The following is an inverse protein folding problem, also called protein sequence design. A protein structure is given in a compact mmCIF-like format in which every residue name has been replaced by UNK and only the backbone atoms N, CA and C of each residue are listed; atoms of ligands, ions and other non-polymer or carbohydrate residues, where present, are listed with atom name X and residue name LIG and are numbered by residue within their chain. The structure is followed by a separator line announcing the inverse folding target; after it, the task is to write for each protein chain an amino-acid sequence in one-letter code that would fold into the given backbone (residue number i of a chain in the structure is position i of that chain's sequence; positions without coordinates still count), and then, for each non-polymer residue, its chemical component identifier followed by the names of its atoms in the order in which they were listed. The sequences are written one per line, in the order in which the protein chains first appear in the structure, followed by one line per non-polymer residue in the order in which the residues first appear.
data_IF_459093003235
#
_entry.id   IF_459093003235
#
_cell.length_a   1.000
_cell.length_b   1.000
_cell.length_c   1.000
_cell.angle_alpha   90.00
_cell.angle_beta   90.00
_cell.angle_gamma   90.00
#
_symmetry.space_group_name_H-M   'P 1'
#
loop_
_entity.id
_entity.type
_entity.pdbx_description
1 polymer ?
#
# COMPACT_ATOMS: atom_id res chain seq x y z
N UNK A 1 3.68 -4.34 10.89
CA UNK A 1 2.60 -4.66 9.86
C UNK A 1 2.86 -4.92 8.71
N UNK A 2 3.99 -3.96 7.51
CA UNK A 2 3.94 -4.12 6.04
C UNK A 2 4.57 -5.85 6.28
N UNK A 3 5.86 -5.74 7.07
CA UNK A 3 6.59 -7.37 6.86
C UNK A 3 5.55 -8.87 7.27
N UNK A 4 5.18 -8.32 8.04
CA UNK A 4 3.72 -8.88 8.79
C UNK A 4 2.59 -9.73 7.81
N UNK A 5 2.29 -8.95 6.92
CA UNK A 5 1.55 -8.81 5.72
C UNK A 5 2.09 -9.45 4.26
N UNK A 6 3.23 -9.24 4.25
CA UNK A 6 3.88 -9.44 3.22
C UNK A 6 4.97 -10.95 3.62
N UNK A 7 5.14 -11.23 5.23
CA UNK A 7 5.18 -12.76 5.10
C UNK A 7 3.89 -13.78 5.11
N UNK A 8 2.72 -13.10 5.66
CA UNK A 8 1.27 -14.02 5.21
C UNK A 8 1.28 -14.52 3.97
N UNK A 9 1.80 -13.58 2.73
CA UNK A 9 1.65 -13.67 1.21
C UNK A 9 2.41 -14.76 1.16
N UNK A 10 4.03 -14.55 1.21
CA UNK A 10 5.25 -15.15 1.25
C UNK A 10 5.45 -16.91 1.84
N UNK A 11 4.16 -17.21 2.82
CA UNK A 11 3.47 -18.66 3.08
C UNK A 11 3.22 -19.25 2.33
N UNK A 12 1.93 -18.60 1.82
CA UNK A 12 1.17 -19.42 0.85
C UNK A 12 2.04 -19.93 -0.65
N UNK A 13 3.04 -18.82 -0.73
CA UNK A 13 3.32 -18.78 -1.76
C UNK A 13 4.89 -19.56 -2.00
N UNK A 14 4.96 -20.36 -0.62
CA UNK A 14 6.26 -20.81 -0.42
C UNK A 14 7.72 -20.04 -0.74
N UNK A 15 7.79 -18.91 -0.82
CA UNK A 15 9.12 -18.07 -1.17
C UNK A 15 8.69 -16.54 -0.76
N UNK A 16 10.44 -15.96 -0.44
CA UNK A 16 10.33 -14.89 -0.06
C UNK A 16 10.01 -13.95 -0.72
N UNK A 17 10.81 -13.96 -2.60
CA UNK A 17 10.27 -13.58 -3.64
C UNK A 17 9.32 -12.74 -3.79
N UNK A 18 8.93 -11.40 -4.13
CA UNK A 18 8.43 -11.02 -4.56
C UNK A 18 7.44 -11.54 -5.92
N UNK A 19 8.57 -11.78 -6.75
CA UNK A 19 8.21 -12.03 -7.86
C UNK A 19 7.31 -14.00 -8.12
N UNK A 20 7.92 -14.26 -7.17
CA UNK A 20 7.24 -15.28 -6.87
C UNK A 20 6.06 -15.82 -6.57
N UNK A 21 6.01 -14.54 -5.37
CA UNK A 21 4.73 -14.74 -4.61
C UNK A 21 3.64 -14.42 -5.77
N UNK A 22 3.52 -13.29 -7.01
CA UNK A 22 3.05 -12.47 -7.66
C UNK A 22 2.52 -13.66 -8.95
N UNK A 23 3.81 -14.82 -9.10
CA UNK A 23 3.46 -15.22 -10.16
C UNK A 23 2.69 -16.52 -10.13
N UNK A 24 2.81 -17.13 -8.42
CA UNK A 24 1.95 -17.97 -7.72
C UNK A 24 0.35 -17.64 -7.48
N UNK A 25 0.07 -16.46 -6.91
CA UNK A 25 -1.29 -15.65 -6.86
C UNK A 25 -1.85 -15.41 -8.43
N UNK A 26 -1.14 -15.61 -9.77
CA UNK A 26 -1.44 -15.68 -11.04
C UNK A 26 -2.08 -17.63 -11.37
N UNK A 27 -1.31 -18.18 -11.19
CA UNK A 27 -1.42 -19.21 -11.15
C UNK A 27 -3.15 -19.75 -9.92
N UNK A 28 -3.35 -19.46 -9.42
CA UNK A 28 -4.36 -19.68 -8.72
C UNK A 28 -5.11 -18.82 -8.27
N UNK A 29 -5.78 -18.30 -9.00
CA UNK A 29 -6.50 -16.55 -8.47
C UNK A 29 -7.42 -17.03 -7.64
N UNK A 30 -8.11 -18.60 -7.02
CA UNK A 30 -8.74 -18.35 -6.36
C UNK A 30 -7.73 -17.74 -4.86
N UNK A 31 -6.45 -18.55 -4.68
CA UNK A 31 -5.64 -18.19 -3.63
C UNK A 31 -5.97 -16.29 -3.29
N UNK A 32 -6.33 -15.59 -4.01
CA UNK A 32 -6.80 -14.37 -3.51
C UNK A 32 -7.47 -13.68 -3.25
N UNK A 33 -9.13 -14.40 -2.85
CA UNK A 33 -9.82 -15.07 -2.34
C UNK A 33 -10.03 -15.40 -0.53
N UNK A 34 -8.69 -16.20 -0.87
CA UNK A 34 -8.31 -17.00 0.99
C UNK A 34 -8.44 -15.64 1.88
N UNK A 35 -8.97 -16.03 2.98
CA UNK A 35 -9.45 -15.10 4.28
C UNK A 35 -7.66 -14.60 4.50
N UNK A 36 -6.78 -15.51 4.51
CA UNK A 36 -5.46 -14.73 4.94
C UNK A 36 -4.96 -13.34 3.85
N UNK A 37 -5.33 -13.72 2.26
CA UNK A 37 -5.01 -12.59 2.17
C UNK A 37 -6.05 -11.10 1.55
N UNK A 38 -6.97 -11.50 2.13
CA UNK A 38 -7.51 -10.68 2.00
C UNK A 38 -7.58 -9.58 4.00
N UNK A 39 -6.97 -10.01 4.56
CA UNK A 39 -6.68 -10.00 5.81
C UNK A 39 -5.40 -8.89 5.62
N UNK A 40 -4.12 -9.82 4.69
CA UNK A 40 -3.13 -9.19 4.86
C UNK A 40 -3.71 -7.59 3.43
N UNK A 41 -4.14 -7.81 2.63
CA UNK A 41 -4.88 -6.68 1.55
C UNK A 41 -5.19 -5.45 2.82
N UNK A 42 -5.81 -5.81 4.08
CA UNK A 42 -6.53 -4.50 4.60
C UNK A 42 -5.32 -4.23 5.69
N UNK A 43 -4.69 -4.97 6.21
CA UNK A 43 -3.72 -4.49 7.01
C UNK A 43 -2.78 -3.97 6.41
N UNK A 44 -2.04 -4.15 4.87
CA UNK A 44 -1.29 -3.44 3.74
C UNK A 44 -2.29 -2.31 3.05
N UNK A 45 -3.21 -1.66 3.37
CA UNK A 45 -4.25 -0.45 3.20
C UNK A 45 -4.14 0.23 4.38
N UNK A 46 -4.00 0.05 5.03
CA UNK A 46 -4.20 0.99 6.36
C UNK A 46 -2.71 1.57 6.94
N UNK A 47 -1.69 0.57 6.44
CA UNK A 47 -0.18 1.18 6.85
C UNK A 47 -0.08 2.03 5.62
N UNK A 48 -0.71 1.98 4.35
CA UNK A 48 0.00 2.29 3.22
C UNK A 48 -0.51 3.98 3.37
N UNK A 49 -1.75 3.97 4.06
CA UNK A 49 -2.61 5.30 4.38
C UNK A 49 -1.38 5.95 5.41
N UNK A 50 -1.12 5.53 6.59
CA UNK A 50 -0.46 5.93 7.48
C UNK A 50 0.93 5.83 7.01
N UNK A 51 1.93 5.72 6.01
CA UNK A 51 3.18 5.78 5.72
C UNK A 51 3.16 6.75 5.01
N UNK A 52 1.73 7.02 4.09
CA UNK A 52 1.73 8.12 3.04
C UNK A 52 1.08 9.20 3.21
N UNK A 53 0.81 9.47 4.54
CA UNK A 53 0.49 10.37 5.46
C UNK A 53 -0.91 10.94 5.25
N UNK A 54 -1.90 10.28 4.29
CA UNK A 54 -3.35 10.66 3.95
C UNK A 54 -3.92 10.27 5.01
N UNK A 55 -5.56 11.02 4.40
CA UNK A 55 -6.61 10.63 5.28
C UNK A 55 -6.69 9.38 5.72
N UNK A 56 -7.31 8.24 6.71
CA UNK A 56 -7.69 9.55 7.96
C UNK A 56 -6.25 9.77 9.03
N UNK A 57 -5.33 9.61 8.68
CA UNK A 57 -4.32 10.02 9.31
C UNK A 57 -3.71 11.10 9.27
N UNK A 58 -3.00 11.93 8.41
CA UNK A 58 -2.81 13.34 8.01
C UNK A 58 -3.26 13.85 7.15
N UNK A 59 -3.57 15.31 6.66
CA UNK A 59 -3.88 15.43 5.12
C UNK A 59 -2.58 16.77 5.27
N UNK A 60 -1.39 16.39 4.09
CA UNK A 60 -0.46 16.96 4.16
C UNK A 60 -1.08 18.89 3.81
N UNK A 61 -1.57 18.70 3.22
CA UNK A 61 -2.35 20.07 2.13
C UNK A 61 -3.23 21.11 3.22
N UNK A 62 -3.03 20.53 4.55
CA UNK A 62 -4.03 21.82 5.55
C UNK A 62 -2.62 22.44 6.30
N UNK A 63 -2.51 23.78 5.38
CA UNK A 63 -2.23 24.89 6.43
C UNK A 63 -2.54 25.87 7.30
N UNK A 64 -3.02 25.24 8.41
CA UNK A 64 -3.59 25.39 9.61
C UNK A 64 -2.63 25.17 10.78
N UNK A 65 -2.62 27.11 11.50
CA UNK A 65 -1.63 27.53 12.07
C UNK A 65 -1.54 26.50 13.38
N UNK A 66 -2.85 25.18 13.57
CA UNK A 66 -2.99 24.27 14.56
C UNK A 66 -2.34 23.26 14.18
N UNK A 67 -2.22 22.86 12.87
CA UNK A 67 -1.96 21.61 12.46
C UNK A 67 -0.78 21.15 11.28
N UNK A 68 -0.15 22.31 11.97
CA UNK A 68 1.07 22.28 10.93
C UNK A 68 2.20 21.30 11.08
N UNK A 69 2.21 20.60 11.77
CA UNK A 69 3.31 19.80 12.13
C UNK A 69 4.26 19.35 10.38
N UNK A 70 2.95 18.40 9.91
CA UNK A 70 3.92 18.30 8.68
C UNK A 70 4.52 19.19 7.89
N UNK A 71 3.55 20.49 8.05
CA UNK A 71 4.32 21.45 6.87
C UNK A 71 5.33 22.15 7.55
N UNK A 72 5.31 22.48 9.21
CA UNK A 72 6.58 22.99 9.45
C UNK A 72 7.88 22.10 9.41
N UNK A 73 7.93 20.75 9.13
CA UNK A 73 8.71 19.80 8.74
C UNK A 73 9.81 20.56 7.50
N UNK A 74 8.72 20.80 6.38
CA UNK A 74 9.86 21.52 5.21
C UNK A 74 9.68 22.78 4.97
N UNK A 75 8.98 23.88 6.32
CA UNK A 75 8.76 24.97 5.68
C UNK A 75 10.45 25.88 5.71
N UNK A 76 11.01 25.21 6.09
CA UNK A 76 12.53 25.73 6.01
C UNK A 76 13.33 25.17 4.75
N UNK A 77 12.79 24.54 4.07
CA UNK A 77 13.31 24.08 2.71
C UNK A 77 12.59 25.25 1.34
N UNK A 78 13.57 25.32 0.43
CA UNK A 78 13.33 25.79 -0.55
C UNK A 78 13.98 25.15 -1.92
N UNK A 79 13.18 25.36 -3.26
CA UNK A 79 13.57 24.97 -4.67
C UNK A 79 13.83 23.87 -4.47
N UNK A 80 15.14 23.23 -4.76
CA UNK A 80 15.90 21.80 -5.10
C UNK A 80 15.67 20.98 -4.28
N UNK A 81 15.82 21.66 -2.68
CA UNK A 81 15.51 20.65 -1.30
C UNK A 81 14.26 20.51 -1.15
N UNK A 82 13.41 20.95 -1.61
CA UNK A 82 11.90 21.08 -1.50
C UNK A 82 11.39 20.21 -2.09
N UNK A 83 12.12 19.95 -3.98
CA UNK A 83 11.37 18.93 -4.95
C UNK A 83 11.85 17.48 -4.68
N UNK A 84 13.36 17.79 -3.88
CA UNK A 84 13.69 16.23 -3.58
C UNK A 84 12.83 15.55 -2.08
N UNK A 85 12.75 16.39 -1.40
CA UNK A 85 11.27 15.04 -0.33
C UNK A 85 9.85 15.24 -1.07
N UNK A 86 9.47 16.50 -2.10
CA UNK A 86 8.17 15.67 -2.70
C UNK A 86 8.80 14.77 -3.39
N UNK A 87 9.39 15.20 -4.14
CA UNK A 87 9.64 13.38 -5.17
C UNK A 87 9.95 12.45 -4.07
N UNK A 88 10.35 12.65 -2.81
CA UNK A 88 10.61 10.92 -2.01
C UNK A 88 9.29 10.51 -1.50
N UNK A 89 8.56 11.83 -1.21
CA UNK A 89 6.91 11.58 -0.99
C UNK A 89 6.30 10.67 -2.07
N UNK A 90 6.11 11.35 -3.40
CA UNK A 90 5.40 10.79 -4.47
C UNK A 90 6.10 9.39 -4.88
N UNK A 91 7.70 9.22 -4.67
CA UNK A 91 8.03 7.70 -4.97
C UNK A 91 7.75 6.93 -3.70
N UNK A 92 7.43 7.72 -2.29
CA UNK A 92 6.76 6.29 -1.35
C UNK A 92 5.90 6.19 -1.55
N UNK A 93 4.40 6.85 -2.18
CA UNK A 93 3.06 6.39 -2.44
C UNK A 93 3.62 5.12 -3.43
N UNK A 94 4.15 5.75 -4.37
CA UNK A 94 4.20 4.45 -5.80
C UNK A 94 4.87 3.48 -5.55
N UNK A 95 5.77 3.32 -4.28
CA UNK A 95 6.13 1.87 -3.73
C UNK A 95 4.93 1.51 -3.49
N UNK A 96 4.14 2.12 -2.38
CA UNK A 96 3.50 1.19 -1.78
C UNK A 96 2.24 0.81 -2.57
N UNK A 97 1.63 1.66 -3.51
CA UNK A 97 0.75 1.37 -4.41
C UNK A 97 0.85 0.65 -5.05
N UNK A 98 2.22 0.32 -5.62
CA UNK A 98 2.75 -0.71 -6.69
C UNK A 98 2.87 -2.00 -5.81
N UNK A 99 2.90 -2.31 -4.71
CA UNK A 99 3.00 -3.33 -3.77
C UNK A 99 1.94 -3.77 -3.61
N UNK A 100 0.97 -2.48 -3.00
CA UNK A 100 -0.59 -3.29 -2.90
C UNK A 100 -0.99 -3.72 -4.05
N UNK A 101 -1.03 -2.95 -5.60
CA UNK A 101 -1.46 -3.22 -6.71
C UNK A 101 -1.57 -4.62 -7.24
N UNK A 102 0.27 -5.13 -6.97
CA UNK A 102 0.94 -5.61 -8.09
C UNK A 102 0.72 -6.97 -6.84
N UNK A 103 1.19 -7.10 -5.40
CA UNK A 103 0.81 -8.58 -4.94
C UNK A 103 -0.11 -9.24 -4.22
N UNK A 104 -1.38 -8.63 -4.85
CA UNK A 104 -2.86 -8.44 -4.39
C UNK A 104 -3.54 -9.06 -5.39
N UNK A 105 -3.10 -7.69 -6.35
CA UNK A 105 -4.37 -7.73 -7.91
C UNK A 105 -2.90 -8.39 -8.78
N UNK A 106 -2.47 -9.10 -9.12
CA UNK A 106 -1.25 -9.94 -9.93
C UNK A 106 -1.46 -9.51 -11.50
N UNK A 107 -3.03 -8.85 -12.21
CA UNK A 107 -3.34 -8.66 -13.69
C UNK A 107 -1.99 -7.86 -14.26
N UNK A 108 -1.90 -7.97 -15.68
CA UNK A 108 -1.30 -8.15 -16.91
C UNK A 108 0.41 -7.85 -15.95
N UNK A 109 0.59 -8.23 -15.03
CA UNK A 109 2.35 -8.59 -14.90
C UNK A 109 2.95 -9.83 -15.99
N UNK A 110 3.88 -9.22 -16.52
CA UNK A 110 4.29 -10.03 -17.83
C UNK A 110 5.76 -10.80 -16.88
N UNK A 111 5.97 -12.16 -17.32
CA UNK A 111 6.58 -13.14 -17.02
C UNK A 111 7.53 -13.14 -18.29
N UNK A 112 7.83 -12.54 -19.42
CA UNK A 112 8.33 -12.66 -20.11
C UNK A 112 8.44 -11.26 -20.97
N UNK A 113 9.86 -10.95 -21.32
CA UNK A 113 10.68 -10.01 -21.33
C UNK A 113 10.64 -9.54 -23.28
N UNK A 114 9.16 -9.18 -23.44
CA UNK A 114 8.70 -9.02 -25.00
C UNK A 114 8.07 -7.48 -24.72
N UNK A 115 8.49 -6.59 -25.82
CA UNK A 115 8.27 -5.16 -26.23
C UNK A 115 6.85 -5.08 -25.63
N UNK A 116 5.55 -6.06 -26.23
CA UNK A 116 4.30 -5.87 -25.98
C UNK A 116 3.55 -6.38 -24.54
N UNK A 117 4.43 -7.39 -24.24
CA UNK A 117 3.80 -7.50 -22.41
C UNK A 117 4.33 -6.81 -21.80
N UNK A 118 5.60 -5.73 -22.14
CA UNK A 118 6.22 -4.90 -21.15
C UNK A 118 4.76 -3.41 -21.24
N UNK A 119 4.76 -2.85 -22.67
CA UNK A 119 3.79 -2.23 -22.98
C UNK A 119 2.62 -2.87 -22.08
N UNK A 120 2.01 -3.73 -22.06
CA UNK A 120 0.99 -3.94 -21.36
C UNK A 120 0.90 -4.00 -19.94
N UNK A 121 2.09 -4.33 -19.28
CA UNK A 121 1.97 -4.55 -17.83
C UNK A 121 2.78 -2.88 -17.20
N UNK A 122 3.14 -2.11 -18.41
CA UNK A 122 3.22 -0.50 -17.47
C UNK A 122 1.37 -0.32 -17.70
N UNK A 123 0.86 -0.69 -18.80
CA UNK A 123 -0.57 0.06 -18.89
C UNK A 123 -1.35 -0.42 -17.68
N UNK A 124 -1.31 -1.82 -17.08
CA UNK A 124 -1.74 -2.38 -16.07
C UNK A 124 -1.62 -1.57 -15.09
N UNK A 125 -0.52 -1.63 -14.78
CA UNK A 125 0.50 -1.15 -13.39
C UNK A 125 -0.23 0.72 -13.20
N UNK A 126 -0.36 1.54 -14.41
CA UNK A 126 -1.38 3.05 -14.37
C UNK A 126 -2.44 2.85 -14.13
N UNK A 127 -3.51 2.09 -14.90
CA UNK A 127 -4.61 1.47 -13.96
C UNK A 127 -4.72 1.12 -12.56
N UNK A 128 -4.21 0.43 -12.10
CA UNK A 128 -3.75 0.00 -10.83
C UNK A 128 -4.00 1.13 -9.90
N UNK A 129 -2.68 2.08 -10.29
CA UNK A 129 -2.53 3.53 -9.72
C UNK A 129 -3.30 4.54 -9.35
N UNK A 130 -4.10 4.86 -10.85
CA UNK A 130 -5.35 5.53 -10.97
C UNK A 130 -6.33 5.05 -10.13
N UNK A 131 -6.79 3.70 -10.45
CA UNK A 131 -8.25 3.01 -9.27
C UNK A 131 -7.61 3.04 -7.78
N UNK A 132 -6.53 2.88 -7.24
CA UNK A 132 -6.09 3.18 -5.86
C UNK A 132 -5.88 4.58 -5.50
N UNK A 133 -5.51 5.73 -6.16
CA UNK A 133 -5.64 6.73 -6.00
C UNK A 133 -6.77 7.33 -6.23
N UNK A 134 -7.66 7.01 -6.90
CA UNK A 134 -8.97 7.01 -7.56
C UNK A 134 -9.82 6.65 -5.60
N UNK A 135 -9.49 5.40 -4.87
CA UNK A 135 -10.01 4.79 -3.55
C UNK A 135 -9.83 6.31 -2.62
N UNK A 136 -8.42 6.78 -2.57
CA UNK A 136 -7.80 6.94 -1.72
C UNK A 136 -8.68 8.66 -2.09
N UNK A 137 -8.57 9.20 -3.15
CA UNK A 137 -8.88 10.40 -3.25
C UNK A 137 -10.78 10.58 -2.85
N UNK A 138 -11.47 9.21 -2.91
CA UNK A 138 -13.06 9.26 -2.77
C UNK A 138 -12.85 9.34 -0.76
N UNK A 139 -11.76 8.55 -0.44
CA UNK A 139 -11.54 8.57 1.09
C UNK A 139 -11.50 9.48 1.27
N UNK A 140 -10.50 10.40 1.04
CA UNK A 140 -10.20 11.74 1.75
C UNK A 140 -11.01 12.70 1.83
N UNK A 141 -11.90 12.56 0.41
CA UNK A 141 -13.05 13.34 0.23
C UNK A 141 -14.20 13.20 1.18
N UNK A 142 -13.90 12.18 1.90
CA UNK A 142 -14.94 11.63 2.65
C UNK A 142 -14.60 11.35 4.41
N UNK A 143 -14.08 10.98 4.48
CA UNK A 143 -14.00 11.06 5.60
C UNK A 143 -12.71 12.04 7.11
N UNK A 144 -12.65 12.33 7.78
CA UNK A 144 -12.57 13.16 8.92
C UNK A 144 -11.22 13.03 9.56
N UNK A 145 -9.90 13.65 9.11
CA UNK A 145 -9.03 13.72 10.56
C UNK A 145 -8.86 12.94 11.12
N UNK A 146 -8.83 11.93 11.79
CA UNK A 146 -8.45 11.02 13.45
C UNK A 146 -7.72 12.25 14.04
N UNK A 147 -8.16 12.05 15.48
CA UNK A 147 -7.10 12.44 16.71
C UNK A 147 -5.99 11.78 16.58
N UNK A 148 -5.36 12.51 17.03
CA UNK A 148 -3.32 12.11 17.17
C UNK A 148 -3.16 10.57 17.83
N UNK A 149 -4.30 10.70 19.18
CA UNK A 149 -3.90 9.79 19.97
C UNK A 149 -4.95 8.30 19.81
N UNK A 150 -6.11 8.14 18.57
CA UNK A 150 -6.61 7.31 17.92
C UNK A 150 -5.40 6.84 16.79
N UNK A 151 -4.45 7.27 15.91
CA UNK A 151 -3.66 7.07 14.78
C UNK A 151 -2.97 5.65 15.71
N UNK A 152 -2.23 5.43 17.23
CA UNK A 152 -1.68 4.08 17.31
C UNK A 152 -2.64 2.92 17.67
N UNK A 153 -4.31 3.57 17.87
CA UNK A 153 -4.84 2.36 17.53
C UNK A 153 -5.31 1.85 16.23
N UNK A 154 -6.03 2.72 15.79
CA UNK A 154 -5.92 2.46 13.84
C UNK A 154 -4.71 1.47 13.63
N UNK A 155 -3.47 1.91 13.68
CA UNK A 155 -2.51 0.77 13.91
C UNK A 155 -1.89 -0.27 14.36
N UNK A 156 -2.86 -0.25 15.71
CA UNK A 156 -2.92 -1.77 16.20
C UNK A 156 -3.62 -2.85 15.27
N UNK A 157 -4.89 -2.13 15.08
CA UNK A 157 -5.96 -2.89 14.22
C UNK A 157 -5.07 -3.62 13.10
N UNK A 158 -4.15 -2.56 12.42
CA UNK A 158 -3.73 -3.25 10.90
C UNK A 158 -2.90 -4.20 11.46
N UNK A 159 -1.90 -3.80 12.66
CA UNK A 159 -0.85 -5.56 12.90
C UNK A 159 -2.10 -6.79 13.39
N UNK A 160 -2.85 -6.35 13.86
CA UNK A 160 -3.82 -7.70 14.14
C UNK A 160 -4.09 -8.19 13.42
N UNK A 161 -4.47 -7.37 12.14
CA UNK A 161 -5.02 -8.09 10.90
C UNK A 161 -4.07 -9.02 10.26
N UNK A 162 -2.46 -8.10 10.30
CA UNK A 162 -1.95 -8.65 9.39
C UNK A 162 -1.23 -9.99 10.54
N UNK A 163 -1.27 -10.08 11.77
CA UNK A 163 -0.80 -11.08 12.22
C UNK A 163 -2.24 -12.08 12.22
N UNK A 164 -3.04 -12.48 12.31
CA UNK A 164 -4.43 -12.94 11.69
C UNK A 164 -4.28 -13.30 10.14
N UNK A 165 -3.54 -12.81 9.20
CA UNK A 165 -3.51 -13.05 7.90
C UNK A 165 -2.50 -14.03 7.84
N UNK A 166 -1.54 -14.10 8.93
CA UNK A 166 -0.10 -15.31 9.35
C UNK A 166 -0.49 -16.92 9.47
N UNK A 167 -1.77 -16.37 10.07
CA UNK A 167 -2.43 -17.80 11.05
C UNK A 167 -3.08 -18.04 9.96
N UNK A 168 -3.94 -17.34 9.37
CA UNK A 168 -4.58 -17.75 8.11
C UNK A 168 -4.24 -18.23 7.41
N UNK A 169 -2.92 -17.79 6.65
CA UNK A 169 -2.23 -18.55 5.83
C UNK A 169 -1.69 -19.57 6.14
N UNK A 170 -0.99 -19.87 7.34
CA UNK A 170 -0.69 -21.18 7.76
C UNK A 170 -1.35 -21.82 8.25
N UNK A 171 -2.62 -21.81 8.32
CA UNK A 171 -3.86 -22.74 8.67
C UNK A 171 -4.11 -23.20 7.62
N UNK A 172 -4.44 -22.83 6.16
CA UNK A 172 -5.20 -23.34 4.84
C UNK A 172 -4.22 -23.93 3.54
N UNK A 173 -2.83 -23.90 4.53
CA UNK A 173 -2.02 -24.26 3.73
C UNK A 173 -1.65 -25.88 3.83
#
# INVERSE_FOLDING_TARGET
TVALAIFALALSAGSTNLGQIVARTMMSPGASLSPGHLLAFGALFIVTLAETGRLPIDNPATHLELTMIHEAMILEYSGRYLALIEWAAALKLFVFFSLLGNLFIPWGVSAVLTPATLAVAVASLLVKLVVLAGVVAVLETRIAKLRLFRVPELLSVSFVLALLAVTSSFLLR
#
